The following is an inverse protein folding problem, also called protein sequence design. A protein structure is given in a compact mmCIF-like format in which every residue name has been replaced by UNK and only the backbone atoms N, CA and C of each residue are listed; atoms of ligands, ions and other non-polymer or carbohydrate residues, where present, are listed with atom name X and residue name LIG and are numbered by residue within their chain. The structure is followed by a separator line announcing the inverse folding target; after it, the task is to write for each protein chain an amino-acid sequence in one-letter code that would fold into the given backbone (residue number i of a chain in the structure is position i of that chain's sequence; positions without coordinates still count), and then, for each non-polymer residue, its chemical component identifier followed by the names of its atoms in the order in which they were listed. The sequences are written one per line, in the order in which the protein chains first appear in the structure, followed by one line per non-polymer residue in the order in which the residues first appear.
data_IF_851543199946
#
_entry.id   IF_851543199946
#
_cell.length_a   1.000
_cell.length_b   1.000
_cell.length_c   1.000
_cell.angle_alpha   90.00
_cell.angle_beta   90.00
_cell.angle_gamma   90.00
#
_symmetry.space_group_name_H-M   'P 1'
#
loop_
_entity.id
_entity.type
_entity.pdbx_description
1 polymer ?
#
# COMPACT_ATOMS: atom_id res chain seq x y z
N UNK A 1 3.95 -14.14 0.28
CA UNK A 1 3.13 -12.78 -0.16
C UNK A 1 2.03 -12.38 0.41
N UNK A 2 2.50 -11.09 0.73
CA UNK A 2 1.21 -10.19 1.52
C UNK A 2 0.33 -9.70 -0.14
N UNK A 3 -0.96 -10.26 -0.40
CA UNK A 3 -1.40 -9.06 -1.92
C UNK A 3 -2.52 -8.76 -0.70
N UNK A 4 -2.68 -7.16 -0.93
CA UNK A 4 -3.46 -6.07 -0.09
C UNK A 4 -4.28 -5.30 -0.90
N UNK A 5 -5.21 -5.88 -1.33
CA UNK A 5 -6.02 -4.35 -1.80
C UNK A 5 -6.37 -3.42 -1.41
N UNK A 6 -7.02 -2.22 -2.33
CA UNK A 6 -7.26 -1.06 -1.54
C UNK A 6 -8.91 -1.08 -2.26
N UNK A 7 -9.85 -0.56 -1.03
CA UNK A 7 -10.75 -0.17 -1.41
C UNK A 7 -11.88 -1.26 -1.61
N UNK A 8 -11.63 -3.03 -1.67
CA UNK A 8 -12.02 -3.82 -1.70
C UNK A 8 -13.27 -4.49 -0.85
N UNK A 9 -14.11 -4.62 -1.41
CA UNK A 9 -15.66 -5.05 -0.74
C UNK A 9 -15.49 -6.39 -0.48
N UNK A 10 -16.22 -6.97 0.86
CA UNK A 10 -15.99 -7.51 0.41
C UNK A 10 -17.09 -8.78 0.08
N UNK A 11 -18.11 -8.61 -0.64
CA UNK A 11 -19.23 -9.06 -1.17
C UNK A 11 -18.30 -9.32 -3.18
N UNK A 12 -17.29 -8.66 -3.03
CA UNK A 12 -16.80 -8.32 -4.72
C UNK A 12 -16.14 -9.79 -5.22
N UNK A 13 -15.89 -10.67 -4.30
CA UNK A 13 -15.51 -12.17 -4.74
C UNK A 13 -16.49 -13.15 -5.40
N UNK A 14 -16.37 -13.58 -6.65
CA UNK A 14 -17.39 -14.57 -7.30
C UNK A 14 -17.38 -15.84 -6.04
N UNK A 15 -16.44 -16.24 -5.72
CA UNK A 15 -16.35 -17.56 -4.94
C UNK A 15 -17.29 -17.88 -3.46
N UNK A 16 -17.23 -16.19 -3.27
CA UNK A 16 -17.92 -15.87 -1.72
C UNK A 16 -19.64 -15.60 -2.29
N UNK A 17 -19.88 -15.78 -3.26
CA UNK A 17 -21.15 -15.45 -3.79
C UNK A 17 -21.55 -13.96 -4.53
N UNK A 18 -20.86 -13.63 -5.31
CA UNK A 18 -20.78 -12.34 -6.17
C UNK A 18 -20.48 -12.33 -6.89
N UNK A 19 -21.33 -12.39 -8.91
CA UNK A 19 -20.93 -13.17 -9.63
C UNK A 19 -21.15 -11.63 -10.76
N UNK A 20 -21.40 -10.59 -10.68
CA UNK A 20 -21.28 -9.65 -11.66
C UNK A 20 -20.04 -8.93 -12.10
N UNK A 21 -18.95 -9.08 -11.28
CA UNK A 21 -17.14 -8.79 -11.21
C UNK A 21 -16.67 -10.56 -11.70
N UNK A 22 -16.11 -10.81 -13.07
CA UNK A 22 -15.23 -12.26 -12.66
C UNK A 22 -14.05 -12.03 -11.74
N UNK A 23 -13.44 -13.11 -11.03
CA UNK A 23 -12.36 -12.79 -10.18
C UNK A 23 -11.82 -14.34 -9.93
N UNK A 24 -11.36 -14.50 -11.38
CA UNK A 24 -10.75 -16.65 -11.34
C UNK A 24 -9.88 -16.56 -10.67
N UNK A 25 -8.91 -15.70 -10.20
CA UNK A 25 -7.61 -16.01 -9.28
C UNK A 25 -7.80 -16.00 -7.90
N UNK A 26 -8.72 -14.89 -7.33
CA UNK A 26 -8.86 -14.68 -6.03
C UNK A 26 -10.01 -15.76 -5.92
N UNK A 27 -10.84 -16.42 -6.65
CA UNK A 27 -12.09 -17.35 -6.85
C UNK A 27 -10.83 -18.70 -6.80
N UNK A 28 -9.88 -18.85 -7.01
CA UNK A 28 -8.71 -20.36 -6.87
C UNK A 28 -8.21 -20.36 -5.72
N UNK A 29 -7.89 -18.76 -4.97
CA UNK A 29 -7.32 -18.49 -3.90
C UNK A 29 -7.88 -19.24 -2.72
N UNK A 30 -9.82 -18.67 -2.62
CA UNK A 30 -10.50 -19.11 -1.59
C UNK A 30 -10.37 -20.40 -2.06
N UNK A 31 -10.55 -21.35 -3.14
CA UNK A 31 -10.63 -22.66 -3.24
C UNK A 31 -9.73 -23.57 -2.67
N UNK A 32 -8.64 -22.94 -2.49
CA UNK A 32 -7.39 -23.66 -1.64
C UNK A 32 -6.96 -23.36 -0.44
N UNK A 33 -7.63 -21.98 0.59
CA UNK A 33 -7.10 -21.55 1.11
C UNK A 33 -8.35 -21.72 2.45
N UNK A 34 -8.61 -20.66 3.20
CA UNK A 34 -9.39 -20.51 3.82
C UNK A 34 -9.42 -18.45 4.12
N UNK A 35 -11.51 -18.86 3.75
CA UNK A 35 -11.94 -17.41 3.58
C UNK A 35 -11.86 -16.60 4.69
N UNK A 36 -11.38 -15.53 5.43
CA UNK A 36 -12.58 -15.45 6.51
C UNK A 36 -13.89 -14.32 6.44
N UNK A 37 -14.89 -15.18 5.94
CA UNK A 37 -16.00 -14.19 5.68
C UNK A 37 -16.27 -13.22 6.69
N UNK A 38 -16.09 -13.09 7.90
CA UNK A 38 -16.52 -12.09 9.14
C UNK A 38 -15.19 -11.75 9.65
N UNK A 39 -14.12 -11.15 8.62
CA UNK A 39 -13.25 -10.06 9.24
C UNK A 39 -13.61 -8.54 9.01
N UNK A 40 -13.39 -8.00 9.93
CA UNK A 40 -13.55 -6.24 10.28
C UNK A 40 -12.47 -5.39 9.96
N UNK A 41 -12.66 -4.45 9.92
CA UNK A 41 -11.72 -3.01 10.50
C UNK A 41 -11.97 -1.97 11.48
N UNK A 42 -11.35 -1.84 12.03
CA UNK A 42 -11.48 -1.11 13.11
C UNK A 42 -12.04 0.67 13.05
N UNK A 43 -11.75 0.49 11.37
CA UNK A 43 -12.11 1.99 11.13
C UNK A 43 -11.05 3.13 11.49
N UNK A 44 -11.69 4.12 10.93
CA UNK A 44 -10.59 5.19 11.59
C UNK A 44 -11.20 6.63 11.75
N UNK A 45 -10.99 7.31 12.47
CA UNK A 45 -11.69 8.95 12.92
C UNK A 45 -11.81 9.54 10.98
N UNK A 46 -11.35 9.47 10.07
CA UNK A 46 -11.07 10.50 9.04
C UNK A 46 -12.09 9.39 7.70
N UNK A 47 -12.38 10.34 6.54
CA UNK A 47 -12.86 9.47 5.86
C UNK A 47 -11.73 8.59 4.93
N UNK A 48 -10.70 8.48 5.03
CA UNK A 48 -9.52 7.62 4.52
C UNK A 48 -9.24 6.71 5.49
N UNK A 49 -9.38 5.19 4.91
CA UNK A 49 -9.30 4.65 6.54
C UNK A 49 -8.47 3.38 5.76
N UNK A 50 -7.48 3.70 4.88
CA UNK A 50 -6.54 3.29 3.95
C UNK A 50 -5.37 3.13 4.59
N UNK A 51 -5.02 4.41 5.74
CA UNK A 51 -3.76 4.76 6.03
C UNK A 51 -3.61 4.08 7.30
N UNK A 52 -4.32 3.82 8.05
CA UNK A 52 -4.42 3.33 9.57
C UNK A 52 -4.93 2.08 9.42
N UNK A 53 -5.69 1.68 8.66
CA UNK A 53 -5.73 -0.27 7.96
C UNK A 53 -3.95 -0.81 7.95
N UNK A 54 -3.54 0.22 7.02
CA UNK A 54 -2.16 0.14 6.65
C UNK A 54 -1.28 -0.07 7.82
N UNK A 55 -0.85 0.82 8.52
CA UNK A 55 -0.03 1.14 10.09
C UNK A 55 -0.27 -0.31 10.62
N UNK A 56 -1.53 -0.79 11.18
CA UNK A 56 -2.83 -1.40 11.86
C UNK A 56 -1.97 -3.05 11.33
N UNK A 57 -2.00 -3.35 9.79
CA UNK A 57 -1.42 -4.24 9.24
C UNK A 57 -0.06 -4.35 9.57
N UNK A 58 0.82 -3.32 9.18
CA UNK A 58 2.19 -3.39 9.11
C UNK A 58 2.94 -3.36 10.76
N UNK A 59 2.16 -3.22 11.58
CA UNK A 59 2.87 -2.68 12.95
C UNK A 59 2.16 -3.98 14.26
N UNK A 60 0.64 -4.67 13.83
CA UNK A 60 0.17 -5.78 14.40
C UNK A 60 -0.83 -5.32 15.53
N UNK A 61 -0.47 -3.33 15.93
CA UNK A 61 -1.33 -3.20 16.51
C UNK A 61 -2.67 -2.68 16.22
N UNK A 62 -3.40 -2.07 17.49
CA UNK A 62 -5.16 -1.60 17.10
C UNK A 62 -4.62 0.22 16.68
N UNK A 63 -5.53 0.76 16.50
CA UNK A 63 -5.33 2.16 16.52
C UNK A 63 -4.91 3.09 17.42
N UNK A 64 -5.62 2.62 18.95
CA UNK A 64 -5.16 3.03 19.96
C UNK A 64 -4.10 3.23 20.22
N UNK A 65 -3.08 2.51 20.07
CA UNK A 65 -1.27 2.41 20.38
C UNK A 65 -0.70 2.79 18.83
N UNK A 66 -1.64 3.74 17.85
CA UNK A 66 -1.02 4.45 16.95
C UNK A 66 -1.03 5.84 16.87
N UNK A 67 -0.16 6.56 17.19
CA UNK A 67 -0.31 7.91 17.10
C UNK A 67 -0.46 8.64 15.67
N UNK A 68 -1.31 9.84 15.64
CA UNK A 68 -1.99 10.77 14.52
C UNK A 68 -2.78 9.49 13.80
N UNK A 69 -3.73 8.75 14.32
CA UNK A 69 -4.27 7.85 13.75
C UNK A 69 -3.72 6.73 12.83
N UNK A 70 -2.68 6.40 12.80
CA UNK A 70 -2.11 5.82 11.49
C UNK A 70 -1.22 6.66 10.50
N UNK A 71 -1.27 7.74 10.48
CA UNK A 71 -1.35 8.92 9.39
C UNK A 71 0.16 8.02 9.62
N UNK A 72 1.31 8.63 10.40
CA UNK A 72 2.51 8.03 10.19
C UNK A 72 2.77 6.70 11.20
N UNK A 73 3.89 6.24 11.27
CA UNK A 73 3.75 5.07 12.42
C UNK A 73 5.25 5.47 13.48
N UNK A 74 4.99 5.22 14.28
CA UNK A 74 6.16 5.60 15.42
C UNK A 74 7.21 4.60 15.14
N UNK A 75 8.38 5.63 15.89
CA UNK A 75 9.72 4.39 15.30
C UNK A 75 10.18 3.89 16.41
N UNK A 76 9.56 3.78 17.23
CA UNK A 76 9.27 2.82 18.34
C UNK A 76 8.39 1.25 18.31
N UNK A 77 7.65 1.72 17.49
CA UNK A 77 6.52 0.62 16.41
C UNK A 77 7.79 -0.66 15.87
N UNK A 78 7.96 -1.70 16.16
CA UNK A 78 8.49 -2.63 15.13
C UNK A 78 7.44 -3.20 14.55
N UNK A 79 8.23 -3.11 13.08
CA UNK A 79 7.07 -3.32 11.48
C UNK A 79 7.15 -4.87 11.51
N UNK A 80 6.14 -5.66 10.53
CA UNK A 80 5.98 -6.81 10.06
C UNK A 80 7.33 -6.54 9.28
N UNK A 81 7.83 -6.01 8.52
CA UNK A 81 9.16 -5.92 7.71
C UNK A 81 10.24 -5.84 8.95
N UNK A 82 10.60 -5.53 9.80
CA UNK A 82 11.50 -5.59 11.05
C UNK A 82 11.87 -6.85 10.96
N UNK A 83 10.30 -7.22 11.20
CA UNK A 83 10.44 -8.65 12.57
C UNK A 83 10.85 -9.67 11.46
N UNK A 84 10.58 -9.62 10.25
CA UNK A 84 10.64 -10.44 9.05
C UNK A 84 12.38 -10.46 8.53
N UNK A 85 13.14 -9.41 8.89
CA UNK A 85 14.83 -9.00 8.08
C UNK A 85 15.01 -9.41 9.63
N UNK A 86 14.89 -9.64 10.95
CA UNK A 86 15.99 -10.17 12.24
C UNK A 86 15.34 -11.79 11.82
N UNK A 87 14.65 -12.12 11.11
CA UNK A 87 14.29 -13.44 11.01
C UNK A 87 15.29 -14.14 9.98
N UNK A 88 16.11 -13.18 9.81
CA UNK A 88 16.93 -13.44 7.88
C UNK A 88 15.76 -13.46 6.83
N UNK A 89 14.90 -12.97 6.64
CA UNK A 89 14.90 -12.48 5.67
C UNK A 89 14.75 -11.79 4.67
N UNK A 90 14.55 -11.35 3.19
CA UNK A 90 14.26 -10.01 2.20
C UNK A 90 13.29 -9.63 2.53
N UNK A 91 12.90 -8.89 2.23
CA UNK A 91 11.50 -8.15 2.39
C UNK A 91 11.63 -6.97 1.41
N UNK A 92 10.90 -7.19 0.43
CA UNK A 92 10.44 -6.01 -1.01
C UNK A 92 9.15 -5.56 -1.01
N UNK A 93 8.84 -4.43 -1.08
CA UNK A 93 7.65 -3.67 -1.15
C UNK A 93 7.39 -2.95 -2.74
N UNK A 94 5.96 -3.43 -2.80
CA UNK A 94 5.39 -2.42 -4.20
C UNK A 94 4.11 -1.91 -4.10
N UNK A 95 3.86 -0.71 -4.73
CA UNK A 95 2.51 -0.31 -5.09
C UNK A 95 2.27 0.85 -3.85
N UNK A 96 0.59 0.67 -3.35
CA UNK A 96 0.36 1.90 -2.43
C UNK A 96 1.09 1.24 -0.91
N UNK A 97 1.89 2.23 -0.34
CA UNK A 97 2.38 2.44 0.83
C UNK A 97 1.45 3.13 2.14
N UNK A 98 1.56 4.31 1.83
CA UNK A 98 0.91 5.23 2.38
C UNK A 98 0.83 5.51 4.24
N UNK A 99 1.73 5.27 4.63
CA UNK A 99 2.40 5.09 6.19
C UNK A 99 3.97 6.30 6.28
N UNK A 100 4.28 6.86 5.23
CA UNK A 100 5.67 8.04 4.97
C UNK A 100 6.59 6.75 4.58
N UNK A 101 7.61 7.45 4.00
CA UNK A 101 9.26 7.29 3.25
C UNK A 101 10.09 6.11 4.47
N UNK A 102 9.65 6.91 5.81
CA UNK A 102 10.94 5.99 6.45
C UNK A 102 10.59 4.73 7.11
N UNK A 103 9.08 4.25 7.26
CA UNK A 103 8.45 3.49 7.61
C UNK A 103 8.56 2.52 6.64
N UNK A 104 8.60 3.05 5.21
CA UNK A 104 8.69 1.95 4.13
C UNK A 104 10.41 1.51 4.12
N UNK A 105 11.15 2.25 4.29
CA UNK A 105 12.50 1.90 4.39
C UNK A 105 12.91 0.90 5.88
N UNK A 106 12.28 1.23 6.65
CA UNK A 106 12.81 0.35 7.89
C UNK A 106 11.68 -1.04 7.70
N UNK A 107 11.09 -0.92 6.64
CA UNK A 107 9.64 -2.55 6.66
C UNK A 107 10.46 -3.28 5.56
N UNK A 108 11.30 -2.66 4.48
CA UNK A 108 11.81 -3.48 3.38
C UNK A 108 13.00 -3.34 2.71
N UNK A 109 13.70 -4.36 3.06
CA UNK A 109 15.23 -4.51 2.49
C UNK A 109 15.30 -3.89 0.54
N UNK A 110 14.35 -3.70 0.03
CA UNK A 110 14.19 -3.43 -1.56
C UNK A 110 12.79 -3.40 -1.69
N UNK A 111 12.73 -3.01 -2.84
CA UNK A 111 11.13 -2.18 -3.66
C UNK A 111 11.57 -1.66 -4.97
N UNK A 112 10.74 -1.65 -5.47
CA UNK A 112 9.86 -0.71 -7.10
C UNK A 112 8.62 -0.61 -7.16
N UNK A 113 8.49 0.63 -7.83
CA UNK A 113 7.24 0.78 -7.95
C UNK A 113 6.02 1.34 -6.65
N UNK A 114 6.42 1.92 -5.70
CA UNK A 114 6.72 2.78 -4.29
C UNK A 114 5.57 4.27 -4.81
N UNK A 115 4.49 3.74 -4.25
CA UNK A 115 3.35 4.93 -4.40
C UNK A 115 3.06 5.45 -2.46
N UNK A 116 3.94 6.60 -2.25
CA UNK A 116 3.82 6.86 -1.65
C UNK A 116 2.73 8.00 -0.68
N UNK A 117 1.45 8.02 -1.95
CA UNK A 117 0.69 8.57 -1.76
C UNK A 117 -0.94 7.95 -1.66
N UNK A 118 -1.99 8.54 -0.95
CA UNK A 118 -3.38 8.10 -0.94
C UNK A 118 -4.26 7.75 -1.94
N UNK A 119 -4.30 8.38 -2.94
CA UNK A 119 -5.12 8.55 -4.21
C UNK A 119 -4.53 9.03 -5.82
N UNK A 120 -4.60 8.73 -6.65
CA UNK A 120 -3.92 9.31 -8.30
C UNK A 120 -4.54 8.84 -9.07
N UNK A 121 -4.20 9.50 -10.25
CA UNK A 121 -4.68 8.37 -11.53
C UNK A 121 -3.62 7.07 -11.60
N UNK A 122 -4.64 6.14 -11.56
CA UNK A 122 -3.96 4.72 -12.31
C UNK A 122 -3.47 4.47 -13.37
N UNK A 123 -3.53 5.00 -14.24
CA UNK A 123 -2.33 5.42 -15.67
C UNK A 123 -1.35 6.29 -15.51
N UNK A 124 -1.51 6.74 -14.33
CA UNK A 124 -0.44 7.75 -14.11
C UNK A 124 0.41 7.64 -13.04
N UNK A 125 0.41 6.95 -12.46
CA UNK A 125 0.67 6.61 -10.92
C UNK A 125 2.05 7.46 -10.47
N UNK A 126 2.26 8.07 -9.78
CA UNK A 126 3.79 8.47 -9.38
C UNK A 126 4.35 7.62 -8.48
N UNK A 127 5.47 6.85 -9.65
CA UNK A 127 6.26 5.56 -8.49
C UNK A 127 7.26 6.38 -8.31
N UNK A 128 8.00 5.87 -6.97
CA UNK A 128 9.13 5.73 -6.42
C UNK A 128 10.38 4.58 -6.71
N UNK A 129 11.39 4.84 -6.67
CA UNK A 129 12.59 3.82 -6.69
C UNK A 129 12.69 3.58 -5.20
N UNK A 130 13.32 2.52 -4.67
CA UNK A 130 13.60 2.08 -3.46
C UNK A 130 15.19 2.95 -2.55
N UNK A 131 14.91 3.77 -2.11
CA UNK A 131 15.72 4.49 -1.14
C UNK A 131 16.16 4.06 0.21
N UNK A 132 16.80 3.27 0.91
CA UNK A 132 17.32 2.39 1.83
C UNK A 132 17.49 3.69 3.08
N UNK A 133 18.00 5.07 2.66
CA UNK A 133 17.95 6.06 3.62
C UNK A 133 16.40 6.53 3.90
N UNK A 134 15.58 5.93 3.69
CA UNK A 134 14.10 6.46 3.81
C UNK A 134 13.54 8.16 3.64
N UNK A 135 14.61 8.74 3.43
CA UNK A 135 14.55 10.48 3.07
C UNK A 135 13.73 10.71 1.64
N UNK A 136 13.88 10.22 0.22
CA UNK A 136 13.11 10.41 -0.95
C UNK A 136 13.08 11.67 -0.82
N UNK A 137 14.43 12.22 -1.25
CA UNK A 137 14.73 13.38 -1.36
C UNK A 137 14.27 14.39 -3.34
N UNK A 138 12.55 13.04 -3.21
CA UNK A 138 12.32 13.72 -4.89
C UNK A 138 10.75 14.30 -5.05
N UNK A 139 10.78 14.89 -3.67
CA UNK A 139 9.15 15.38 -3.48
C UNK A 139 9.17 16.77 -4.56
N UNK A 140 7.89 16.54 -5.23
CA UNK A 140 7.68 17.33 -6.36
C UNK A 140 6.39 18.03 -6.32
N UNK A 141 6.53 19.35 -6.37
CA UNK A 141 4.88 20.37 -6.32
C UNK A 141 4.10 19.58 -7.38
N UNK A 142 2.71 20.01 -7.04
CA UNK A 142 1.98 19.80 -7.98
C UNK A 142 0.32 20.00 -7.31
N UNK A 143 -0.38 20.90 -8.68
CA UNK A 143 -1.64 21.33 -8.15
C UNK A 143 -2.96 20.06 -8.19
N UNK A 144 -3.60 19.82 -6.22
CA UNK A 144 -4.39 19.06 -6.40
C UNK A 144 -5.44 18.88 -7.17
N UNK A 145 -6.13 20.26 -6.82
CA UNK A 145 -7.22 20.40 -7.30
C UNK A 145 -7.50 21.95 -8.21
N UNK A 146 -6.81 21.92 -9.04
CA UNK A 146 -6.27 22.86 -10.07
C UNK A 146 -7.90 23.56 -10.52
N UNK A 147 -9.61 23.61 -10.47
CA UNK A 147 -10.48 23.21 -10.41
C UNK A 147 -11.33 24.56 -9.48
N UNK A 148 -10.27 24.48 -7.81
CA UNK A 148 -11.19 24.59 -6.50
C UNK A 148 -10.24 25.79 -5.82
N UNK A 149 -9.08 25.54 -5.88
CA UNK A 149 -8.15 26.21 -5.01
C UNK A 149 -6.97 26.58 -5.62
N UNK A 150 -5.97 25.91 -6.70
CA UNK A 150 -5.08 25.97 -7.21
C UNK A 150 -3.85 26.06 -6.12
N UNK A 151 -4.03 25.32 -5.00
CA UNK A 151 -3.11 24.85 -3.38
C UNK A 151 -2.27 23.96 -4.14
N UNK A 152 -1.01 24.32 -4.02
CA UNK A 152 0.26 23.62 -4.47
C UNK A 152 0.35 22.20 -2.73
N UNK A 153 0.53 21.20 -3.33
CA UNK A 153 0.87 20.04 -2.91
C UNK A 153 2.42 19.80 -3.39
N UNK A 154 2.71 18.39 -2.43
CA UNK A 154 3.89 17.89 -2.57
C UNK A 154 3.54 16.44 -2.81
N UNK A 155 4.07 15.41 -3.63
CA UNK A 155 3.91 14.55 -3.76
C UNK A 155 5.36 13.53 -3.76
N UNK A 156 5.90 12.37 -3.66
CA UNK A 156 7.08 11.43 -4.00
C UNK A 156 7.05 11.14 -5.57
N UNK A 157 7.67 11.60 -6.19
CA UNK A 157 8.23 10.72 -7.84
C UNK A 157 9.03 10.87 -8.21
N UNK A 158 9.78 9.96 -8.70
CA UNK A 158 10.71 9.12 -9.69
C UNK A 158 10.42 9.26 -10.45
N UNK A 159 9.70 8.51 -11.13
CA UNK A 159 9.07 8.56 -12.44
C UNK A 159 7.30 8.35 -12.68
N UNK A 160 6.79 8.38 -13.97
CA UNK A 160 5.45 7.83 -13.94
C UNK A 160 5.78 6.72 -15.07
N UNK A 161 4.99 5.97 -15.43
CA UNK A 161 5.06 5.04 -16.87
C UNK A 161 3.63 5.42 -17.51
N UNK A 162 3.21 5.78 -18.04
CA UNK A 162 2.19 6.01 -18.60
C UNK A 162 1.41 5.18 -19.61
N UNK A 163 0.07 4.98 -19.60
CA UNK A 163 -0.68 3.87 -20.05
C UNK A 163 -0.81 2.56 -19.99
N UNK A 164 0.32 2.58 -18.67
CA UNK A 164 0.62 1.43 -17.89
C UNK A 164 -0.18 1.37 -16.71
N UNK A 165 -1.56 0.67 -16.31
CA UNK A 165 -2.51 1.07 -15.04
C UNK A 165 -1.63 0.13 -13.71
N UNK A 166 -1.89 0.79 -12.88
CA UNK A 166 -1.00 0.72 -11.66
C UNK A 166 -1.13 -0.71 -11.00
N UNK A 167 -2.23 -1.36 -11.28
CA UNK A 167 -1.87 -3.09 -10.57
C UNK A 167 -1.19 -3.79 -11.50
N UNK A 168 -0.81 -3.42 -12.89
CA UNK A 168 -0.11 -4.02 -13.95
C UNK A 168 1.23 -3.84 -13.24
N UNK A 169 1.65 -2.34 -13.47
CA UNK A 169 3.01 -1.93 -13.04
C UNK A 169 3.52 -2.46 -11.67
N UNK A 170 2.75 -2.39 -10.53
CA UNK A 170 3.04 -3.00 -8.97
C UNK A 170 2.91 -4.71 -9.12
N UNK A 171 2.05 -5.61 -9.77
CA UNK A 171 2.48 -6.98 -10.36
C UNK A 171 3.36 -7.28 -10.95
N UNK A 172 3.85 -6.68 -12.29
CA UNK A 172 5.25 -6.95 -12.77
C UNK A 172 6.18 -6.64 -12.05
N UNK A 173 6.37 -5.71 -11.27
CA UNK A 173 7.72 -5.60 -10.31
C UNK A 173 7.46 -6.71 -8.91
N UNK A 174 6.50 -7.09 -8.61
CA UNK A 174 6.85 -8.19 -7.28
C UNK A 174 6.92 -9.26 -8.12
N UNK A 175 6.53 -9.84 -9.49
CA UNK A 175 6.80 -10.68 -10.50
C UNK A 175 8.07 -10.38 -10.32
N UNK A 176 8.96 -9.75 -10.82
CA UNK A 176 10.47 -9.46 -11.25
C UNK A 176 11.39 -10.00 -10.13
N UNK A 177 10.59 -9.42 -8.57
CA UNK A 177 11.28 -9.83 -7.52
C UNK A 177 11.26 -11.57 -7.08
N UNK A 178 10.32 -12.04 -7.38
CA UNK A 178 10.17 -13.80 -7.50
C UNK A 178 10.85 -14.56 -8.02
N UNK A 179 11.14 -13.71 -9.35
CA UNK A 179 12.03 -14.28 -10.25
C UNK A 179 13.68 -14.43 -9.59
#
# INVERSE_FOLDING_TARGET
VLLFTDDQRFDTIGALGYDEVATPNIDRLVARGTAFTNAYIMGGSCGAVCMPSRAMLMTGRTLYHLEAQGQSIPEDHVLLGEALQDAGYRTFGTGKWHNGPRAYARSFTDGAEIFFGGMDDHWNVPACDFDPTGRYDNARPYVRTPFTDNELSHRHVDHITPGKHSSELFSDAAIAFLE
#
